data_IF_287111806853
#
_entry.id   IF_287111806853
#
_cell.length_a   1.000
_cell.length_b   1.000
_cell.length_c   1.000
_cell.angle_alpha   90.00
_cell.angle_beta   90.00
_cell.angle_gamma   90.00
#
_symmetry.space_group_name_H-M   'P 1'
#
loop_
_entity.id
_entity.type
_entity.pdbx_description
1 polymer ?
#
# COMPACT_ATOMS: atom_id res chain seq x y z
N UNK A 1 -80.10 48.59 -3.93
CA UNK A 1 -78.76 49.20 -3.53
C UNK A 1 -77.94 48.31 -3.19
N UNK A 2 -78.68 47.70 -1.99
CA UNK A 2 -77.91 46.11 -1.47
C UNK A 2 -77.44 45.17 -1.90
N UNK A 3 -77.70 44.90 -2.96
CA UNK A 3 -76.87 44.14 -3.45
C UNK A 3 -75.65 43.98 -4.30
N UNK A 4 -75.28 45.36 -4.56
CA UNK A 4 -74.00 46.19 -5.06
C UNK A 4 -73.05 45.94 -3.76
N UNK A 5 -73.55 46.42 -2.55
CA UNK A 5 -72.28 46.33 -1.46
C UNK A 5 -71.95 44.91 -1.26
N UNK A 6 -73.06 44.25 -1.68
CA UNK A 6 -72.44 42.47 -1.08
C UNK A 6 -71.79 41.67 -2.44
N UNK A 7 -71.51 42.34 -3.67
CA UNK A 7 -70.58 42.09 -4.68
C UNK A 7 -69.44 42.62 -4.47
N UNK A 8 -69.47 44.10 -4.31
CA UNK A 8 -68.15 44.12 -4.03
C UNK A 8 -67.31 44.11 -2.53
N UNK A 9 -68.14 43.69 -1.51
CA UNK A 9 -67.49 42.90 -0.51
C UNK A 9 -66.91 41.36 -0.81
N UNK A 10 -67.52 40.74 -1.48
CA UNK A 10 -67.12 39.80 -2.07
C UNK A 10 -66.00 39.92 -2.94
N UNK A 11 -65.70 40.88 -3.93
CA UNK A 11 -64.67 40.99 -4.76
C UNK A 11 -63.43 41.09 -3.90
N UNK A 12 -63.35 42.06 -2.73
CA UNK A 12 -62.39 42.33 -1.48
C UNK A 12 -62.10 40.66 -1.20
N UNK A 13 -62.80 40.09 -0.66
CA UNK A 13 -62.71 39.22 -0.02
C UNK A 13 -61.98 38.49 -0.90
N UNK A 14 -62.40 38.19 -2.02
CA UNK A 14 -61.57 37.45 -3.13
C UNK A 14 -60.24 38.01 -3.31
N UNK A 15 -59.84 39.00 -3.54
CA UNK A 15 -58.65 39.90 -3.87
C UNK A 15 -57.80 39.76 -2.78
N UNK A 16 -58.10 39.40 -1.65
CA UNK A 16 -57.45 39.30 0.15
C UNK A 16 -56.73 38.35 -0.18
N UNK A 17 -58.06 37.01 -0.08
CA UNK A 17 -57.78 35.71 -0.20
C UNK A 17 -56.41 35.30 -1.34
N UNK A 18 -56.70 35.92 -2.63
CA UNK A 18 -55.49 35.71 -3.57
C UNK A 18 -54.51 36.35 -2.82
N UNK A 19 -54.01 37.82 -2.75
CA UNK A 19 -52.91 38.14 -1.61
C UNK A 19 -52.72 37.26 -0.71
N UNK A 20 -53.01 36.74 -0.05
CA UNK A 20 -52.36 35.58 0.95
C UNK A 20 -51.58 34.29 0.52
N UNK A 21 -52.84 34.08 -0.21
CA UNK A 21 -52.26 32.96 -0.63
C UNK A 21 -50.62 33.08 -2.05
N UNK A 22 -50.72 34.11 -2.52
CA UNK A 22 -49.28 34.52 -3.27
C UNK A 22 -48.07 35.01 -2.10
N UNK A 23 -48.23 35.50 -0.94
CA UNK A 23 -47.23 36.03 0.56
C UNK A 23 -47.04 34.62 0.35
N UNK A 24 -47.73 33.24 1.06
CA UNK A 24 -47.48 32.03 1.26
C UNK A 24 -46.63 31.79 0.44
N UNK A 25 -47.00 31.38 -1.00
CA UNK A 25 -46.37 30.43 -1.69
C UNK A 25 -44.96 31.12 -2.12
N UNK A 26 -44.97 32.60 -1.92
CA UNK A 26 -43.40 33.26 -2.15
C UNK A 26 -42.75 33.16 -0.48
N UNK A 27 -43.38 33.17 0.53
CA UNK A 27 -42.94 33.04 1.29
C UNK A 27 -42.22 31.43 1.47
N UNK A 28 -42.96 30.34 0.93
CA UNK A 28 -42.66 28.63 0.93
C UNK A 28 -41.22 28.62 -0.17
N UNK A 29 -41.73 29.65 -0.78
CA UNK A 29 -40.62 29.21 -2.26
C UNK A 29 -39.32 29.79 -1.13
N UNK A 30 -39.06 30.97 -0.92
CA UNK A 30 -37.61 31.26 -0.22
C UNK A 30 -37.15 30.55 0.96
N UNK A 31 -38.32 29.69 1.17
CA UNK A 31 -37.88 28.35 1.97
C UNK A 31 -37.02 27.11 1.71
N UNK A 32 -37.82 26.60 0.52
CA UNK A 32 -37.12 25.65 -0.59
C UNK A 32 -36.19 25.97 -0.98
N UNK A 33 -35.96 27.52 -1.60
CA UNK A 33 -34.60 27.54 -2.40
C UNK A 33 -33.44 27.64 -1.11
N UNK A 34 -33.51 27.70 0.16
CA UNK A 34 -32.79 27.81 1.31
C UNK A 34 -32.06 26.32 1.43
N UNK A 35 -33.52 25.33 1.35
CA UNK A 35 -33.19 24.03 1.21
C UNK A 35 -32.03 23.55 0.20
N UNK A 36 -32.65 23.84 -1.15
CA UNK A 36 -32.09 23.40 -2.19
C UNK A 36 -30.48 24.14 -1.83
N UNK A 37 -30.23 25.00 -1.86
CA UNK A 37 -28.56 25.63 -1.70
C UNK A 37 -27.93 25.09 -0.34
N UNK A 38 -28.56 24.58 0.73
CA UNK A 38 -28.01 23.41 1.22
C UNK A 38 -27.42 22.36 1.19
N UNK A 39 -28.33 21.02 0.38
CA UNK A 39 -28.30 20.51 -0.44
C UNK A 39 -27.66 20.59 -0.88
N UNK A 40 -26.99 21.51 -1.87
CA UNK A 40 -26.05 21.62 -3.05
C UNK A 40 -24.94 21.54 -2.73
N UNK A 41 -24.43 22.61 -1.50
CA UNK A 41 -23.71 22.23 -0.68
C UNK A 41 -22.89 21.04 0.41
N UNK A 42 -23.69 20.22 0.70
CA UNK A 42 -23.53 19.11 1.00
C UNK A 42 -22.56 17.92 0.21
N UNK A 43 -23.55 17.70 -1.25
CA UNK A 43 -23.04 17.14 -2.04
C UNK A 43 -21.64 17.13 -3.06
N UNK A 44 -21.59 18.70 -2.74
CA UNK A 44 -20.10 18.67 -3.13
C UNK A 44 -18.98 18.82 -1.97
N UNK A 45 -19.03 19.06 -1.15
CA UNK A 45 -17.75 18.34 -0.10
C UNK A 45 -17.92 16.57 0.24
N UNK A 46 -19.03 16.58 -0.10
CA UNK A 46 -18.51 14.47 0.37
C UNK A 46 -18.12 14.07 -0.92
N UNK A 47 -18.61 14.43 -2.40
CA UNK A 47 -17.78 14.38 -3.45
C UNK A 47 -15.94 14.91 -3.11
N UNK A 48 -15.82 15.68 -2.92
CA UNK A 48 -14.53 15.94 -2.40
C UNK A 48 -13.34 15.20 -1.39
N UNK A 49 -14.42 14.75 -0.70
CA UNK A 49 -13.84 13.67 0.53
C UNK A 49 -13.38 12.46 0.03
N UNK A 50 -14.24 12.02 -0.75
CA UNK A 50 -14.52 10.25 -1.43
C UNK A 50 -13.11 10.72 -2.53
N UNK A 51 -13.10 11.72 -3.04
CA UNK A 51 -11.64 11.71 -4.01
C UNK A 51 -10.57 11.83 -3.86
N UNK A 52 -10.60 12.68 -2.50
CA UNK A 52 -8.88 12.85 -1.59
C UNK A 52 -8.67 11.35 -1.15
N UNK A 53 -9.42 10.57 -0.42
CA UNK A 53 -9.64 9.48 0.05
C UNK A 53 -8.96 8.25 -1.11
N UNK A 54 -9.63 8.29 -2.25
CA UNK A 54 -9.55 7.68 -3.34
C UNK A 54 -8.04 7.72 -3.96
N UNK A 55 -7.83 8.97 -4.21
CA UNK A 55 -6.49 9.53 -4.11
C UNK A 55 -5.28 8.91 -3.45
N UNK A 56 -5.62 9.13 -2.25
CA UNK A 56 -4.55 8.52 -1.63
C UNK A 56 -4.11 7.26 -1.35
N UNK A 57 -5.01 6.24 -1.29
CA UNK A 57 -5.21 4.86 -1.10
C UNK A 57 -4.24 3.93 -2.57
N UNK A 58 -4.59 4.77 -4.05
CA UNK A 58 -3.85 4.78 -5.28
C UNK A 58 -2.02 4.56 -4.93
N UNK A 59 -1.72 6.20 -4.40
CA UNK A 59 -0.48 6.21 -4.18
C UNK A 59 0.14 5.51 -3.40
N UNK A 60 -0.23 5.12 -2.11
CA UNK A 60 0.17 3.97 -1.46
C UNK A 60 -0.15 3.06 -2.06
N UNK A 61 -0.41 2.32 -2.51
CA UNK A 61 -0.50 1.14 -3.30
C UNK A 61 0.60 1.15 -4.31
N UNK A 62 0.44 2.47 -5.58
CA UNK A 62 1.45 1.96 -6.14
C UNK A 62 3.40 2.37 -5.31
N UNK A 63 3.54 3.08 -4.11
CA UNK A 63 4.91 2.83 -3.26
C UNK A 63 4.79 1.43 -2.25
N UNK A 64 3.66 0.74 -2.25
CA UNK A 64 3.66 -0.81 -1.29
C UNK A 64 4.52 -1.76 -2.90
N UNK A 65 3.85 -1.56 -3.74
CA UNK A 65 4.26 -2.27 -5.44
C UNK A 65 5.80 -2.07 -5.44
N UNK A 66 6.14 -0.83 -5.40
CA UNK A 66 7.73 -0.53 -5.41
C UNK A 66 8.92 -0.68 -4.22
N UNK A 67 8.19 -1.05 -3.13
CA UNK A 67 8.80 -1.10 -1.85
C UNK A 67 9.02 -2.82 -1.68
N UNK A 68 7.68 -3.38 -2.22
CA UNK A 68 8.10 -5.21 -2.68
C UNK A 68 8.95 -5.28 -3.72
N UNK A 69 8.98 -4.72 -4.91
CA UNK A 69 9.85 -5.12 -5.61
C UNK A 69 11.23 -4.68 -4.86
N UNK A 70 11.67 -3.60 -4.82
CA UNK A 70 13.22 -3.79 -3.97
C UNK A 70 13.06 -4.19 -2.64
N UNK A 71 12.43 -5.05 -2.53
CA UNK A 71 12.63 -6.03 -1.43
C UNK A 71 13.10 -7.36 -2.20
N UNK A 72 12.23 -7.53 -2.82
CA UNK A 72 12.42 -9.30 -3.66
C UNK A 72 13.61 -8.88 -4.43
N UNK A 73 14.30 -7.70 -4.94
CA UNK A 73 15.29 -7.38 -5.38
C UNK A 73 16.70 -7.66 -4.69
N UNK A 74 16.52 -7.40 -3.51
CA UNK A 74 17.40 -7.38 -1.85
C UNK A 74 17.45 -8.98 -1.79
N UNK A 75 16.40 -9.54 -1.79
CA UNK A 75 16.36 -11.06 -1.25
C UNK A 75 16.98 -11.81 -2.56
N UNK A 76 16.67 -11.41 -3.51
CA UNK A 76 17.55 -12.35 -4.62
C UNK A 76 18.83 -11.96 -4.50
N UNK A 77 19.54 -10.61 -4.65
CA UNK A 77 20.86 -10.59 -4.11
C UNK A 77 21.69 -11.12 -2.70
N UNK A 78 20.66 -11.17 -2.08
CA UNK A 78 21.43 -11.86 -0.59
C UNK A 78 21.42 -13.55 -1.09
N UNK A 79 20.54 -13.81 -1.45
CA UNK A 79 20.48 -15.29 -1.59
C UNK A 79 21.82 -15.27 -2.73
N UNK A 80 22.16 -15.10 -3.77
CA UNK A 80 23.13 -15.23 -4.68
C UNK A 80 24.73 -14.52 -3.96
N UNK A 81 24.60 -14.01 -2.66
CA UNK A 81 25.46 -13.30 -1.62
C UNK A 81 26.25 -14.56 -0.94
N UNK A 82 24.99 -14.99 -0.38
CA UNK A 82 25.01 -16.62 0.16
C UNK A 82 25.42 -17.56 -0.48
N UNK A 83 24.79 -18.23 -1.80
CA UNK A 83 25.06 -19.41 -2.07
C UNK A 83 26.53 -18.85 -3.19
N UNK A 84 27.25 -17.90 -3.09
CA UNK A 84 28.68 -17.51 -3.95
C UNK A 84 29.67 -17.53 -2.57
N UNK A 85 29.64 -17.49 -1.82
CA UNK A 85 30.46 -16.98 -0.76
C UNK A 85 30.83 -18.05 0.20
N UNK A 86 29.73 -19.32 0.33
CA UNK A 86 29.58 -20.78 1.06
C UNK A 86 30.32 -21.54 -0.15
N UNK A 87 29.88 -21.50 -0.62
CA UNK A 87 30.22 -22.62 -2.69
C UNK A 87 32.11 -22.18 -2.89
N UNK A 88 32.37 -20.88 -2.83
CA UNK A 88 33.70 -20.52 -3.03
C UNK A 88 34.78 -20.83 -2.01
N UNK A 89 34.23 -20.52 -0.91
CA UNK A 89 35.72 -20.88 0.16
C UNK A 89 35.52 -22.04 0.35
N UNK A 90 34.91 -22.76 0.42
CA UNK A 90 34.58 -24.75 0.36
C UNK A 90 35.23 -25.09 -0.61
N UNK A 91 35.25 -24.61 -2.02
CA UNK A 91 35.81 -25.08 -2.93
C UNK A 91 37.49 -24.80 -2.96
N UNK A 92 37.93 -23.64 -2.45
CA UNK A 92 39.10 -23.49 -2.76
C UNK A 92 39.70 -23.91 -1.58
N UNK A 93 38.97 -23.97 -0.45
CA UNK A 93 39.84 -24.64 0.93
C UNK A 93 40.12 -26.21 0.71
N UNK A 94 39.17 -26.85 -0.52
CA UNK A 94 39.18 -28.72 -0.94
C UNK A 94 40.48 -28.39 -1.87
N UNK A 95 41.04 -27.93 -2.81
CA UNK A 95 42.00 -27.19 -3.61
C UNK A 95 43.27 -27.13 -2.57
N UNK A 96 43.60 -26.02 -2.31
CA UNK A 96 44.30 -25.86 -1.16
C UNK A 96 44.60 -27.41 -0.48
N UNK A 97 43.96 -27.82 -0.03
CA UNK A 97 44.40 -29.14 1.55
C UNK A 97 44.78 -30.29 0.19
N UNK A 98 44.23 -30.36 -1.10
CA UNK A 98 45.04 -31.49 -2.02
C UNK A 98 46.40 -31.13 -2.17
N UNK A 99 46.74 -29.87 -1.99
CA UNK A 99 48.20 -29.10 -2.35
C UNK A 99 49.10 -29.58 -1.13
N UNK A 100 48.48 -30.05 -0.06
CA UNK A 100 49.08 -30.34 1.10
C UNK A 100 49.05 -29.13 2.50
N UNK A 101 48.42 -28.24 1.91
CA UNK A 101 47.71 -27.16 3.05
C UNK A 101 47.42 -27.30 4.24
N UNK A 102 48.35 -27.14 5.60
CA UNK A 102 47.96 -27.41 6.99
C UNK A 102 46.85 -26.57 7.16
N UNK A 103 46.13 -26.78 8.63
CA UNK A 103 44.63 -26.27 8.96
C UNK A 103 45.18 -25.03 9.21
N UNK A 104 45.61 -24.51 9.92
CA UNK A 104 46.21 -23.40 9.88
C UNK A 104 45.95 -21.95 8.55
N UNK A 105 46.82 -22.76 7.22
CA UNK A 105 46.67 -22.18 6.47
C UNK A 105 45.22 -22.04 5.79
N UNK A 106 44.16 -23.01 5.86
CA UNK A 106 43.12 -22.88 5.35
C UNK A 106 42.40 -21.53 6.20
N UNK A 107 42.65 -21.73 7.09
CA UNK A 107 41.64 -20.33 8.35
C UNK A 107 42.20 -19.41 7.81
N UNK A 108 44.08 -19.12 7.85
CA UNK A 108 44.27 -17.80 6.94
C UNK A 108 43.76 -17.39 6.11
N UNK A 109 43.54 -18.27 4.95
CA UNK A 109 43.75 -18.01 3.16
C UNK A 109 42.45 -17.87 2.92
N UNK A 110 41.26 -19.04 3.50
CA UNK A 110 40.21 -19.24 2.73
C UNK A 110 39.13 -18.65 3.90
N UNK A 111 39.65 -17.94 5.55
CA UNK A 111 38.60 -17.21 6.38
C UNK A 111 37.73 -18.31 6.72
N UNK A 112 37.89 -19.76 6.67
CA UNK A 112 37.49 -20.53 7.49
C UNK A 112 37.35 -20.51 9.47
N UNK A 113 36.53 -20.96 9.66
CA UNK A 113 36.85 -21.30 11.28
C UNK A 113 37.34 -22.33 11.42
N UNK A 114 38.25 -22.68 12.63
CA UNK A 114 39.28 -23.86 12.33
C UNK A 114 38.36 -25.01 12.96
N UNK A 115 36.93 -25.26 13.49
CA UNK A 115 36.68 -26.46 13.60
C UNK A 115 35.61 -27.04 12.00
N UNK A 116 35.50 -25.69 11.45
CA UNK A 116 35.49 -26.14 9.70
C UNK A 116 36.56 -26.70 8.94
N UNK A 117 37.52 -26.15 9.09
CA UNK A 117 38.88 -26.60 8.34
C UNK A 117 39.39 -28.32 9.16
N UNK A 118 38.99 -28.14 10.22
CA UNK A 118 38.84 -29.39 10.83
C UNK A 118 38.46 -30.40 10.22
N UNK A 119 37.01 -30.31 9.87
CA UNK A 119 35.72 -31.03 9.52
C UNK A 119 35.98 -31.50 8.05
N UNK A 120 36.90 -30.19 6.97
CA UNK A 120 36.78 -30.93 5.56
C UNK A 120 38.11 -31.83 5.61
N UNK A 121 39.14 -31.66 6.16
CA UNK A 121 40.50 -32.73 6.35
C UNK A 121 40.02 -33.97 6.82
N UNK A 122 38.99 -33.75 7.73
CA UNK A 122 38.68 -35.79 8.45
C UNK A 122 37.44 -35.89 7.47
N UNK A 123 36.57 -35.33 6.75
CA UNK A 123 35.71 -35.45 5.16
C UNK A 123 36.89 -36.02 4.23
N UNK A 124 37.60 -35.37 3.70
CA UNK A 124 38.48 -35.70 2.95
C UNK A 124 39.40 -36.69 3.02
N UNK A 125 39.72 -37.26 4.41
CA UNK A 125 40.50 -38.67 4.66
C UNK A 125 39.48 -39.68 4.82
N UNK A 126 38.56 -39.36 5.32
CA UNK A 126 37.25 -40.29 4.74
C UNK A 126 37.00 -40.65 3.39
N UNK A 127 36.94 -40.19 2.53
CA UNK A 127 36.78 -39.89 1.10
C UNK A 127 38.34 -40.74 -0.04
N UNK A 128 39.29 -40.29 1.05
CA UNK A 128 40.80 -40.90 0.23
C UNK A 128 40.13 -42.66 0.62
N UNK A 129 39.96 -43.12 2.26
CA UNK A 129 40.09 -44.11 2.81
C UNK A 129 38.91 -44.63 1.79
N UNK A 130 38.21 -44.01 1.82
CA UNK A 130 37.25 -44.91 0.70
C UNK A 130 36.93 -45.50 0.19
N UNK A 131 37.95 -44.85 -1.19
CA UNK A 131 38.50 -45.12 -1.86
C UNK A 131 39.35 -45.60 -2.26
N UNK A 132 40.24 -46.26 -1.03
CA UNK A 132 41.47 -47.42 -1.42
C UNK A 132 40.46 -48.61 -1.05
N UNK A 133 39.62 -48.88 -1.37
CA UNK A 133 38.47 -50.56 -0.93
C UNK A 133 37.87 -50.63 -2.55
N UNK A 134 38.29 -50.06 -3.30
CA UNK A 134 37.95 -50.50 -4.55
C UNK A 134 38.71 -50.36 -5.77
#
# INVERSE_FOLDING_TARGET
MESQWLFNLLLILQFVILIVVVVWAFRLSKRLERMKQYHAEVELNQKKQVQVLASGSIGMGRRLVAIEKKLNLAVEKQSEILSKEGGVSYNRAMELLEMGATIDDLVSKCGLIRAEAELISLLKQESRRNSDYH
#
